data_IF_073096978828
#
_entry.id   IF_073096978828
#
_cell.length_a   1.000
_cell.length_b   1.000
_cell.length_c   1.000
_cell.angle_alpha   90.00
_cell.angle_beta   90.00
_cell.angle_gamma   90.00
#
_symmetry.space_group_name_H-M   'P 1'
#
loop_
_entity.id
_entity.type
_entity.pdbx_description
1 polymer ?
#
# COMPACT_ATOMS: atom_id res chain seq x y z
N UNK A 1 1.87 45.38 -30.54
CA UNK A 1 1.93 44.43 -28.81
C UNK A 1 1.25 43.20 -29.10
N UNK A 2 1.79 42.41 -29.74
CA UNK A 2 1.34 41.25 -29.86
C UNK A 2 1.23 40.16 -28.47
N UNK A 3 0.19 39.90 -27.83
CA UNK A 3 -0.08 38.99 -26.75
C UNK A 3 0.18 37.80 -27.07
N UNK A 4 0.76 37.23 -25.96
CA UNK A 4 1.47 35.89 -26.55
C UNK A 4 0.10 35.02 -25.74
N UNK A 5 -0.53 33.96 -26.71
CA UNK A 5 -1.12 33.05 -26.32
C UNK A 5 -0.67 32.06 -25.74
N UNK A 6 -0.68 31.95 -24.50
CA UNK A 6 -0.12 30.79 -23.47
C UNK A 6 -0.70 29.48 -24.16
N UNK A 7 0.36 28.66 -24.63
CA UNK A 7 -0.12 27.75 -25.42
C UNK A 7 -0.84 26.15 -24.12
N UNK A 8 -2.04 26.25 -24.12
CA UNK A 8 -2.53 25.56 -23.34
C UNK A 8 -1.40 24.34 -23.61
N UNK A 9 -1.43 23.79 -21.81
CA UNK A 9 -0.18 22.90 -21.90
C UNK A 9 -0.89 21.42 -22.05
N UNK A 10 -0.63 21.45 -23.44
CA UNK A 10 -0.95 19.64 -24.05
C UNK A 10 -0.72 18.56 -22.42
N UNK A 11 -1.65 18.01 -22.56
CA UNK A 11 -1.86 16.99 -21.41
C UNK A 11 -0.64 15.99 -21.43
N UNK A 12 0.51 15.90 -20.94
CA UNK A 12 1.58 14.91 -20.94
C UNK A 12 0.71 13.60 -20.90
N UNK A 13 0.14 12.72 -21.37
CA UNK A 13 -0.21 11.15 -21.14
C UNK A 13 0.52 10.33 -20.47
N UNK A 14 1.61 10.01 -21.18
CA UNK A 14 3.18 9.31 -21.49
C UNK A 14 3.47 9.76 -19.66
N UNK A 15 3.05 11.15 -19.21
CA UNK A 15 3.80 11.23 -17.68
C UNK A 15 2.66 11.08 -16.68
N UNK A 16 1.40 10.81 -17.30
CA UNK A 16 0.46 10.31 -16.52
C UNK A 16 -0.04 9.04 -16.37
N UNK A 17 0.67 8.49 -17.70
CA UNK A 17 0.38 6.76 -17.21
C UNK A 17 1.40 6.38 -16.59
N UNK A 18 2.91 6.94 -16.70
CA UNK A 18 3.99 6.90 -15.75
C UNK A 18 3.83 6.63 -14.04
N UNK A 19 2.91 7.84 -13.91
CA UNK A 19 2.65 8.45 -12.44
C UNK A 19 1.70 7.52 -11.97
N UNK A 20 1.02 6.45 -12.95
CA UNK A 20 -0.07 5.86 -12.73
C UNK A 20 0.45 4.80 -12.39
N UNK A 21 1.11 4.18 -13.02
CA UNK A 21 1.53 3.04 -13.36
C UNK A 21 2.36 2.84 -11.94
N UNK A 22 3.21 4.00 -11.81
CA UNK A 22 4.26 3.84 -10.29
C UNK A 22 3.27 3.91 -9.31
N UNK A 23 2.23 5.16 -8.96
CA UNK A 23 1.27 4.90 -7.77
C UNK A 23 0.65 2.94 -7.93
N UNK A 24 0.52 2.74 -8.90
CA UNK A 24 -0.55 1.54 -8.45
C UNK A 24 0.60 0.53 -7.82
N UNK A 25 1.76 0.44 -8.60
CA UNK A 25 3.27 -0.61 -8.11
C UNK A 25 3.36 0.31 -6.60
N UNK A 26 3.52 0.98 -6.71
CA UNK A 26 3.81 1.24 -4.68
C UNK A 26 2.51 1.25 -4.05
N UNK A 27 1.42 1.37 -4.13
CA UNK A 27 -0.11 0.82 -3.39
C UNK A 27 0.26 -0.35 -3.43
N UNK A 28 0.04 -1.20 -4.30
CA UNK A 28 -0.02 -2.40 -4.55
C UNK A 28 1.07 -3.95 -3.68
N UNK A 29 2.23 -2.86 -4.28
CA UNK A 29 3.47 -3.59 -3.47
C UNK A 29 3.62 -3.30 -1.74
N UNK A 30 2.73 -2.08 -1.60
CA UNK A 30 2.69 -2.02 0.17
C UNK A 30 1.37 -2.57 0.85
N UNK A 31 0.72 -2.64 -0.24
CA UNK A 31 -0.50 -3.79 0.45
C UNK A 31 -0.12 -5.24 0.20
N UNK A 32 0.72 -5.96 -0.71
CA UNK A 32 1.53 -6.98 -0.02
C UNK A 32 2.18 -6.98 0.95
N UNK A 33 3.15 -5.90 1.22
CA UNK A 33 4.06 -6.15 1.87
C UNK A 33 3.27 -5.83 3.50
N UNK A 34 1.61 -5.17 3.41
CA UNK A 34 0.94 -5.26 5.13
C UNK A 34 0.47 -6.84 5.26
N UNK A 35 0.31 -7.41 4.04
CA UNK A 35 -0.28 -9.13 4.29
C UNK A 35 0.54 -9.75 4.49
N UNK A 36 2.42 -9.68 4.09
CA UNK A 36 3.04 -10.62 4.49
C UNK A 36 2.94 -10.13 5.91
N UNK A 37 3.03 -9.10 6.82
CA UNK A 37 3.05 -8.91 8.13
C UNK A 37 2.09 -9.48 8.85
N UNK A 38 1.48 -9.51 8.07
CA UNK A 38 0.10 -9.69 9.12
C UNK A 38 0.43 -11.59 9.46
N UNK A 39 0.48 -12.21 7.94
CA UNK A 39 1.00 -13.29 7.97
C UNK A 39 2.53 -14.16 9.30
N UNK A 40 3.17 -12.76 9.06
CA UNK A 40 4.59 -13.44 9.75
C UNK A 40 4.02 -13.16 11.45
N UNK A 41 3.13 -12.30 11.75
CA UNK A 41 2.44 -12.22 12.50
C UNK A 41 1.98 -13.75 13.61
N UNK A 42 0.93 -14.19 12.95
CA UNK A 42 0.08 -15.14 12.96
C UNK A 42 1.25 -16.65 12.51
N UNK A 43 2.32 -16.74 12.33
CA UNK A 43 3.26 -17.98 11.79
C UNK A 43 4.23 -17.35 13.15
N UNK A 44 4.81 -16.16 14.05
CA UNK A 44 5.35 -15.69 14.96
C UNK A 44 4.47 -16.23 15.98
N UNK A 45 3.46 -15.65 16.56
CA UNK A 45 2.66 -16.71 17.84
C UNK A 45 2.17 -18.18 17.39
N UNK A 46 2.25 -18.62 16.11
CA UNK A 46 2.28 -20.13 16.02
C UNK A 46 3.93 -20.94 16.03
N UNK A 47 4.73 -20.22 16.94
CA UNK A 47 6.05 -20.28 17.41
C UNK A 47 6.96 -21.42 15.60
N UNK A 48 6.47 -19.92 14.84
CA UNK A 48 7.21 -20.55 13.11
C UNK A 48 7.11 -21.57 12.94
N UNK A 49 5.96 -22.20 13.26
CA UNK A 49 5.22 -23.68 12.36
C UNK A 49 3.95 -23.53 11.38
N UNK A 50 3.89 -24.11 10.51
CA UNK A 50 2.64 -24.04 10.10
C UNK A 50 1.24 -24.66 10.30
N UNK A 51 1.75 -24.98 11.59
CA UNK A 51 0.30 -26.11 12.13
C UNK A 51 0.30 -24.70 13.57
N UNK A 52 0.90 -24.16 13.90
CA UNK A 52 0.58 -23.25 14.86
C UNK A 52 -0.02 -22.26 14.03
N UNK A 53 0.48 -21.66 13.01
CA UNK A 53 -0.16 -20.85 12.37
C UNK A 53 -1.77 -21.12 11.95
N UNK A 54 -1.99 -22.63 11.51
CA UNK A 54 -3.60 -22.54 11.20
C UNK A 54 -4.27 -22.50 12.08
N UNK A 55 -3.53 -23.53 13.91
CA UNK A 55 -4.29 -23.23 14.47
C UNK A 55 -4.62 -21.73 15.46
N UNK A 56 -4.26 -20.58 15.15
CA UNK A 56 -4.02 -19.33 15.15
C UNK A 56 -5.14 -18.84 14.44
N UNK A 57 -4.82 -19.29 13.20
CA UNK A 57 -6.19 -18.89 12.46
C UNK A 57 -7.45 -19.22 12.40
N UNK A 58 -7.51 -20.87 13.38
CA UNK A 58 -8.89 -21.32 13.76
C UNK A 58 -9.46 -20.66 14.43
N UNK A 59 -8.37 -20.76 15.10
CA UNK A 59 -8.89 -19.59 16.92
C UNK A 59 -9.17 -18.40 16.60
N UNK A 60 -8.95 -17.51 15.60
CA UNK A 60 -9.66 -16.24 14.91
C UNK A 60 -10.78 -16.57 14.26
N UNK A 61 -10.92 -17.78 13.33
CA UNK A 61 -11.76 -17.47 12.75
C UNK A 61 -13.02 -18.37 13.84
N UNK A 62 -13.22 -18.95 14.56
CA UNK A 62 -14.28 -19.80 15.40
C UNK A 62 -14.77 -18.42 16.44
N UNK A 63 -13.59 -17.66 16.96
CA UNK A 63 -14.26 -16.35 17.29
C UNK A 63 -15.38 -15.28 16.70
N UNK A 64 -14.78 -15.75 14.92
CA UNK A 64 -15.29 -14.28 14.70
C UNK A 64 -17.04 -15.26 14.46
N UNK A 65 -16.74 -16.36 13.90
CA UNK A 65 -18.30 -17.25 13.49
C UNK A 65 -19.57 -17.44 14.78
N UNK A 66 -18.22 -17.57 15.87
CA UNK A 66 -19.34 -17.11 17.56
C UNK A 66 -19.99 -15.91 17.56
N UNK A 67 -19.72 -15.26 16.81
CA UNK A 67 -20.26 -13.87 17.68
C UNK A 67 -21.45 -13.08 17.12
N UNK A 68 -22.46 -12.33 17.67
CA UNK A 68 -23.47 -11.60 17.12
C UNK A 68 -22.99 -10.63 16.06
N UNK A 69 -24.16 -10.25 15.03
CA UNK A 69 -23.83 -9.45 13.53
C UNK A 69 -22.88 -8.15 14.21
N UNK A 70 -23.59 -7.78 15.39
CA UNK A 70 -23.36 -6.54 16.04
C UNK A 70 -21.85 -6.69 16.33
N UNK A 71 -21.32 -7.36 16.84
CA UNK A 71 -19.76 -6.92 17.59
C UNK A 71 -18.98 -7.77 16.04
N UNK A 72 -19.52 -8.74 15.22
CA UNK A 72 -18.65 -8.85 14.15
C UNK A 72 -18.32 -7.38 13.11
N UNK A 73 -19.36 -6.44 13.61
CA UNK A 73 -18.55 -5.00 12.77
C UNK A 73 -17.82 -4.44 13.55
N UNK A 74 -17.70 -4.67 14.99
CA UNK A 74 -16.71 -4.06 15.99
C UNK A 74 -15.14 -4.51 15.38
N UNK A 75 -15.33 -6.45 15.17
CA UNK A 75 -14.39 -7.29 14.42
C UNK A 75 -13.67 -6.53 13.80
N UNK A 76 -14.22 -6.38 12.34
CA UNK A 76 -13.96 -5.52 11.09
C UNK A 76 -13.64 -4.35 11.28
N UNK A 77 -13.88 -3.38 12.30
CA UNK A 77 -13.04 -2.59 12.77
C UNK A 77 -12.37 -2.30 13.01
N UNK A 78 -12.03 -3.49 13.64
CA UNK A 78 -10.66 -3.47 14.41
C UNK A 78 -9.16 -3.78 13.56
N UNK A 79 -10.13 -5.30 12.42
CA UNK A 79 -9.16 -5.86 11.71
C UNK A 79 -8.72 -4.60 10.49
N UNK A 80 -9.76 -3.99 10.39
CA UNK A 80 -9.26 -2.45 8.96
C UNK A 80 -8.79 -1.46 10.13
N UNK A 81 -8.83 -1.04 11.21
CA UNK A 81 -7.75 0.18 11.58
C UNK A 81 -6.28 -0.95 11.58
N UNK A 82 -6.12 -1.76 12.21
CA UNK A 82 -4.50 -2.70 12.34
C UNK A 82 -4.14 -2.76 11.21
N UNK A 83 -5.00 -2.68 10.03
CA UNK A 83 -4.24 -2.65 8.55
C UNK A 83 -4.20 -1.47 7.86
N UNK A 84 -4.47 -0.04 8.42
CA UNK A 84 -4.57 1.70 7.87
C UNK A 84 -3.24 1.88 8.83
N UNK A 85 -3.33 1.24 10.06
CA UNK A 85 -2.06 1.75 10.80
C UNK A 85 -0.90 0.83 10.01
N UNK A 86 -0.75 -0.48 9.90
CA UNK A 86 0.33 -1.02 9.36
C UNK A 86 0.30 -0.14 7.85
N UNK A 87 -0.42 0.20 6.76
CA UNK A 87 -0.44 0.75 5.72
C UNK A 87 0.49 1.92 5.82
N UNK A 88 -0.37 2.74 7.02
CA UNK A 88 0.37 3.91 7.44
C UNK A 88 1.97 3.95 7.70
N UNK A 89 2.15 2.93 8.42
CA UNK A 89 3.35 2.41 8.68
C UNK A 89 4.44 2.74 7.79
N UNK A 90 4.13 1.46 7.43
CA UNK A 90 4.96 1.29 5.59
C UNK A 90 4.89 2.57 4.76
N UNK A 91 3.71 2.88 4.33
CA UNK A 91 4.04 4.49 3.47
C UNK A 91 5.23 5.33 4.62
N UNK A 92 4.84 5.45 5.56
CA UNK A 92 6.09 6.78 6.06
C UNK A 92 7.38 6.08 5.67
N UNK A 93 7.44 4.97 6.21
CA UNK A 93 8.81 4.24 5.98
C UNK A 93 9.25 4.34 4.58
N UNK A 94 8.22 4.38 4.18
CA UNK A 94 8.34 4.31 2.37
C UNK A 94 8.14 5.16 1.65
N UNK A 95 8.15 6.61 2.33
CA UNK A 95 7.93 8.02 1.65
C UNK A 95 8.95 8.67 0.71
N UNK A 96 10.17 7.84 1.20
CA UNK A 96 11.29 8.55 0.47
C UNK A 96 11.71 7.81 -1.13
N UNK A 97 10.77 6.80 -1.30
CA UNK A 97 10.96 6.11 -2.42
C UNK A 97 9.84 6.33 -3.52
N UNK A 98 8.41 7.16 -3.07
CA UNK A 98 6.87 7.54 -2.68
C UNK A 98 7.79 8.63 -4.67
N UNK A 99 8.06 9.28 -4.23
CA UNK A 99 8.23 10.77 -5.38
C UNK A 99 9.08 9.95 -6.51
N UNK A 100 9.13 9.77 -7.43
CA UNK A 100 9.82 9.66 -8.81
C UNK A 100 10.71 10.52 -8.97
N UNK A 101 12.02 9.87 -8.73
CA UNK A 101 13.16 10.84 -8.96
C UNK A 101 12.46 11.73 -10.36
N UNK A 102 12.87 12.81 -10.24
CA UNK A 102 12.87 13.77 -11.81
C UNK A 102 14.15 12.99 -12.07
N UNK A 103 13.90 12.54 -13.31
CA UNK A 103 14.99 11.96 -14.07
C UNK A 103 15.78 13.59 -14.31
N UNK A 104 16.37 14.06 -13.77
CA UNK A 104 17.22 14.93 -14.48
C UNK A 104 17.33 15.07 -15.42
N UNK A 105 16.19 15.76 -16.36
CA UNK A 105 16.52 15.80 -17.87
C UNK A 105 18.19 16.37 -17.90
N UNK A 106 18.71 14.56 -18.19
CA UNK A 106 20.24 14.56 -18.95
C UNK A 106 20.38 15.76 -19.95
N UNK A 107 20.77 16.96 -19.70
CA UNK A 107 21.51 18.33 -20.50
C UNK A 107 22.39 17.83 -21.19
N UNK A 108 22.00 16.62 -22.68
CA UNK A 108 22.88 16.62 -23.74
C UNK A 108 22.82 18.12 -24.69
N UNK A 109 23.22 18.98 -24.14
CA UNK A 109 23.50 20.19 -24.42
C UNK A 109 25.28 20.43 -24.10
N UNK A 110 26.62 20.52 -25.42
CA UNK A 110 27.85 20.46 -24.77
C UNK A 110 28.30 19.11 -25.58
N UNK A 111 28.85 19.07 -26.51
CA UNK A 111 29.52 19.33 -27.72
C UNK A 111 29.25 19.34 -29.16
#
# INVERSE_FOLDING_TARGET
MAIPFEQPRSFDWRHAAYCLLHLIGTITSTLLMSWGLLVLFFLMLGDFSFDGLMHQLHNLTSRYMAVDRERATAFFALLGGVQLCLLACLLLLRRHSIVPRRTARRSHIHV
#
